data_IF_088887443392
#
_entry.id   IF_088887443392
#
_cell.length_a   1.000
_cell.length_b   1.000
_cell.length_c   1.000
_cell.angle_alpha   90.00
_cell.angle_beta   90.00
_cell.angle_gamma   90.00
#
_symmetry.space_group_name_H-M   'P 1'
#
loop_
_entity.id
_entity.type
_entity.pdbx_description
1 polymer ?
#
# COMPACT_ATOMS: atom_id res chain seq x y z
N UNK A 1 3.81 7.39 7.68
CA UNK A 1 3.20 6.34 6.71
C UNK A 1 2.78 4.89 6.83
N UNK A 2 2.92 4.27 8.05
CA UNK A 2 2.53 3.06 8.57
C UNK A 2 1.68 2.50 8.52
N UNK A 3 1.58 1.31 8.00
CA UNK A 3 0.36 0.31 7.95
C UNK A 3 0.21 -0.17 9.34
N UNK A 4 -0.48 0.01 9.87
CA UNK A 4 -0.90 -0.20 11.20
C UNK A 4 -1.91 -1.37 11.55
N UNK A 5 -2.94 -1.49 10.30
CA UNK A 5 -3.64 -2.53 9.54
C UNK A 5 -4.23 -2.90 8.70
N UNK A 6 -4.49 -4.16 8.00
CA UNK A 6 -5.29 -3.72 7.04
C UNK A 6 -6.80 -5.21 7.15
N UNK A 7 -7.55 -4.73 6.21
CA UNK A 7 -8.55 -5.84 6.08
C UNK A 7 -8.19 -7.51 6.03
N UNK A 8 -8.12 -8.82 6.27
CA UNK A 8 -8.01 -9.80 6.01
C UNK A 8 -7.33 -9.99 4.52
N UNK A 9 -8.50 -9.61 3.64
CA UNK A 9 -8.12 -9.51 2.37
C UNK A 9 -6.79 -9.26 2.26
N UNK A 10 -5.80 -8.00 2.62
CA UNK A 10 -4.96 -7.27 2.92
C UNK A 10 -3.97 -8.14 3.53
N UNK A 11 -4.38 -8.92 4.42
CA UNK A 11 -3.50 -9.27 5.56
C UNK A 11 -3.10 -10.38 6.26
N UNK A 12 -3.90 -11.40 5.47
CA UNK A 12 -4.07 -13.22 5.65
C UNK A 12 -2.46 -13.63 4.79
N UNK A 13 -2.40 -14.80 5.54
CA UNK A 13 -1.61 -15.57 4.85
C UNK A 13 -0.99 -15.93 3.77
N UNK A 14 0.70 -15.59 3.24
CA UNK A 14 0.62 -16.21 1.74
C UNK A 14 -0.28 -15.99 0.67
N UNK A 15 -1.11 -14.89 0.12
CA UNK A 15 -2.43 -14.91 -1.08
C UNK A 15 -1.62 -13.51 -1.60
N UNK A 16 -1.40 -14.15 -3.12
CA UNK A 16 -1.61 -13.17 -4.17
C UNK A 16 -2.37 -12.03 -4.41
N UNK A 17 -3.19 -12.10 -3.58
CA UNK A 17 -4.66 -11.55 -3.51
C UNK A 17 -4.30 -9.83 -2.91
N UNK A 18 -3.74 -9.45 -2.61
CA UNK A 18 -3.51 -8.02 -2.02
C UNK A 18 -3.57 -6.81 -2.43
N UNK A 19 -3.49 -5.69 -2.15
CA UNK A 19 -2.95 -4.31 -2.72
C UNK A 19 -1.97 -4.21 -2.38
N UNK A 20 -1.01 -4.65 -1.57
CA UNK A 20 0.51 -4.87 -1.02
C UNK A 20 0.86 -5.95 -0.78
N UNK A 21 1.07 -6.93 -1.85
CA UNK A 21 1.23 -8.41 -1.62
C UNK A 21 2.69 -8.48 -0.82
N UNK A 22 2.71 -9.02 0.33
CA UNK A 22 4.23 -9.79 1.42
C UNK A 22 4.71 -8.69 2.06
N UNK A 23 4.18 -7.39 2.29
CA UNK A 23 4.11 -6.37 3.42
C UNK A 23 3.74 -6.82 4.40
N UNK A 24 2.70 -7.61 4.74
CA UNK A 24 2.54 -8.44 5.90
C UNK A 24 3.63 -9.96 6.71
N UNK A 25 4.66 -9.74 5.70
CA UNK A 25 5.79 -10.88 6.22
C UNK A 25 6.56 -9.91 6.73
N UNK A 26 6.99 -8.60 6.75
CA UNK A 26 7.42 -7.78 7.36
C UNK A 26 6.84 -7.76 9.03
N UNK A 27 7.90 -7.43 10.08
CA UNK A 27 7.48 -6.99 11.10
C UNK A 27 6.79 -5.56 11.21
N UNK A 28 5.66 -5.84 11.74
CA UNK A 28 4.36 -4.72 12.32
C UNK A 28 4.90 -3.19 12.47
N UNK A 29 6.14 -3.09 12.85
CA UNK A 29 6.66 -1.50 13.66
C UNK A 29 7.94 -1.33 11.77
N UNK A 30 7.85 -2.13 11.09
CA UNK A 30 8.55 -2.01 9.46
C UNK A 30 7.61 -1.35 8.37
N UNK A 31 6.51 -1.90 8.67
CA UNK A 31 5.31 -2.26 7.72
C UNK A 31 5.06 -0.84 7.31
N UNK A 32 5.72 0.03 6.17
CA UNK A 32 5.69 1.08 6.05
C UNK A 32 4.70 1.59 4.47
N UNK A 33 3.98 2.29 3.71
CA UNK A 33 4.03 1.84 2.54
C UNK A 33 4.98 2.86 1.72
N UNK A 34 5.85 3.92 2.22
CA UNK A 34 6.66 4.97 1.43
C UNK A 34 8.29 3.43 1.35
N UNK A 35 8.64 2.88 2.48
CA UNK A 35 9.60 1.56 2.26
C UNK A 35 8.88 0.70 1.69
N UNK A 36 7.76 -0.17 1.32
CA UNK A 36 7.16 -1.07 0.83
C UNK A 36 7.24 -0.47 -1.05
N UNK A 37 6.51 1.08 -1.42
CA UNK A 37 7.22 1.27 -2.93
C UNK A 37 8.24 1.26 -3.58
N UNK A 38 9.12 1.89 -2.84
CA UNK A 38 10.97 1.90 -2.99
C UNK A 38 11.71 0.90 -2.82
N UNK A 39 11.17 -0.23 -1.92
CA UNK A 39 12.73 -1.22 -1.32
C UNK A 39 11.72 -2.52 -1.56
N UNK A 40 10.16 -2.83 -1.59
CA UNK A 40 9.88 -4.02 -1.41
C UNK A 40 9.90 -4.98 -3.11
N UNK A 41 10.45 -5.74 -3.15
CA UNK A 41 10.42 -6.46 -4.96
C UNK A 41 9.41 -6.14 -5.49
N UNK A 42 8.31 -6.89 -5.13
CA UNK A 42 6.83 -6.98 -5.83
C UNK A 42 6.17 -5.54 -5.77
N UNK A 43 7.05 -4.84 -5.50
CA UNK A 43 6.27 -3.45 -5.66
C UNK A 43 6.70 -2.57 -7.30
N UNK A 44 7.43 -3.16 -7.68
CA UNK A 44 8.03 -2.87 -8.89
C UNK A 44 7.52 -3.34 -10.16
N UNK A 45 6.46 -4.31 -10.33
CA UNK A 45 5.50 -4.93 -10.77
C UNK A 45 4.14 -4.34 -10.98
N UNK A 46 3.70 -4.07 -9.08
CA UNK A 46 2.26 -4.05 -9.23
C UNK A 46 1.40 -2.99 -8.95
N UNK A 47 2.25 -1.68 -9.77
CA UNK A 47 1.62 -0.18 -10.40
C UNK A 47 1.98 -0.09 -11.89
N UNK A 48 0.89 -0.51 -12.69
CA UNK A 48 1.29 -0.18 -13.65
C UNK A 48 1.86 1.57 -14.03
N UNK A 49 1.47 2.21 -13.38
CA UNK A 49 1.88 3.82 -13.04
C UNK A 49 2.66 4.12 -12.15
N UNK A 50 3.75 3.39 -11.85
CA UNK A 50 4.49 3.38 -10.89
C UNK A 50 5.34 4.70 -10.70
N UNK A 51 5.78 5.39 -12.15
CA UNK A 51 6.04 6.55 -11.57
C UNK A 51 5.65 7.61 -10.74
N UNK A 52 3.91 7.36 -11.30
CA UNK A 52 3.42 8.60 -10.59
C UNK A 52 3.33 7.89 -9.14
N UNK A 53 3.29 6.67 -8.71
CA UNK A 53 3.00 6.35 -7.35
C UNK A 53 4.42 6.95 -6.69
N UNK A 54 5.10 6.78 -6.77
CA UNK A 54 6.75 6.72 -6.51
C UNK A 54 6.80 8.58 -5.91
N UNK A 55 5.97 8.74 -7.42
CA UNK A 55 6.21 10.64 -6.75
C UNK A 55 5.32 11.59 -6.04
N UNK A 56 3.74 10.41 -5.55
CA UNK A 56 3.07 10.67 -4.54
C UNK A 56 3.72 10.65 -3.55
N UNK A 57 4.37 9.60 -3.26
CA UNK A 57 5.34 9.09 -2.03
C UNK A 57 6.14 10.21 -1.91
N UNK A 58 7.21 10.43 -2.53
CA UNK A 58 8.15 11.41 -2.49
C UNK A 58 7.43 13.16 -1.79
N UNK A 59 6.17 13.02 -2.68
CA UNK A 59 5.84 14.60 -2.67
C UNK A 59 4.89 14.20 -1.19
N UNK A 60 4.02 13.31 -0.44
CA UNK A 60 3.71 13.42 0.71
C UNK A 60 4.57 13.34 1.45
N UNK A 61 6.13 13.06 1.82
CA UNK A 61 6.75 12.84 2.67
C UNK A 61 7.37 14.01 2.79
N UNK A 62 7.83 14.44 1.62
CA UNK A 62 8.06 15.90 1.57
C UNK A 62 7.01 16.83 2.62
N UNK A 63 5.71 16.91 2.02
CA UNK A 63 4.80 17.20 2.76
C UNK A 63 4.80 16.97 4.55
N UNK A 64 4.89 16.19 4.86
CA UNK A 64 4.19 15.82 6.04
C UNK A 64 5.96 16.42 6.34
N UNK A 65 7.35 16.46 6.02
CA UNK A 65 8.52 16.58 6.38
C UNK A 65 7.95 18.64 6.74
N UNK A 66 7.67 19.33 5.88
CA UNK A 66 7.23 21.05 6.18
C UNK A 66 6.26 20.74 7.18
N UNK A 67 5.46 20.03 7.54
CA UNK A 67 4.05 20.04 8.73
C UNK A 67 4.42 20.04 9.97
N UNK A 68 6.10 18.95 9.96
CA UNK A 68 6.18 18.70 11.46
C UNK A 68 7.99 18.32 11.52
N UNK A 69 8.34 19.76 10.76
CA UNK A 69 9.77 19.01 10.26
C UNK A 69 10.94 18.29 12.01
N UNK A 70 10.64 18.49 13.08
CA UNK A 70 11.10 17.97 14.37
C UNK A 70 10.80 16.41 14.40
N UNK A 71 10.10 15.95 13.75
CA UNK A 71 9.57 14.24 13.41
C UNK A 71 10.40 13.60 13.73
N UNK A 72 11.40 13.33 14.09
CA UNK A 72 12.65 12.10 13.99
C UNK A 72 12.43 10.95 13.65
N UNK A 73 11.12 10.49 13.27
CA UNK A 73 10.61 9.03 12.66
C UNK A 73 10.78 9.31 11.56
N UNK A 74 9.75 10.67 11.11
CA UNK A 74 10.17 10.75 9.80
C UNK A 74 11.45 11.64 9.23
N UNK A 75 12.09 12.04 9.66
CA UNK A 75 13.59 12.44 9.55
C UNK A 75 14.38 11.11 9.51
N UNK A 76 14.61 10.02 10.03
CA UNK A 76 14.80 8.62 10.40
C UNK A 76 14.31 8.01 9.15
N UNK A 77 13.43 6.94 8.60
CA UNK A 77 12.88 7.08 6.87
C UNK A 77 12.89 8.01 6.39
N UNK A 78 13.09 8.94 5.57
CA UNK A 78 13.57 10.09 4.71
C UNK A 78 15.14 9.43 4.49
N UNK A 79 15.48 9.73 5.65
CA UNK A 79 17.20 9.20 5.64
C UNK A 79 17.63 7.32 5.09
N UNK A 80 16.88 6.74 5.45
CA UNK A 80 16.67 5.23 5.17
C UNK A 80 16.54 5.32 3.60
N UNK A 81 15.67 5.90 3.56
CA UNK A 81 15.15 5.86 1.86
C UNK A 81 15.44 6.30 0.96
N UNK A 82 17.10 7.29 1.31
CA UNK A 82 17.82 8.13 0.80
C UNK A 82 19.13 7.14 0.15
N UNK A 83 19.46 6.16 0.93
CA UNK A 83 20.81 5.26 1.38
C UNK A 83 20.33 3.83 0.79
N UNK A 84 18.70 3.70 0.76
CA UNK A 84 18.46 2.12 0.15
C UNK A 84 17.59 2.45 -1.17
N UNK A 85 17.45 3.54 -1.81
CA UNK A 85 16.55 3.62 -2.77
C UNK A 85 17.15 4.77 -3.67
N UNK A 86 18.26 4.41 -4.78
CA UNK A 86 18.94 5.38 -5.85
C UNK A 86 17.57 5.93 -6.75
N UNK A 87 16.15 5.80 -6.95
CA UNK A 87 14.70 5.87 -7.34
C UNK A 87 14.35 6.98 -6.64
N UNK A 88 14.20 6.79 -4.78
CA UNK A 88 13.94 7.54 -3.92
C UNK A 88 15.01 8.63 -4.22
N UNK A 89 16.20 9.26 -4.30
CA UNK A 89 17.32 9.86 -4.18
C UNK A 89 16.81 11.05 -5.64
N UNK A 90 17.14 10.25 -6.45
CA UNK A 90 16.92 10.95 -7.72
C UNK A 90 15.82 12.23 -7.43
N UNK A 91 14.43 11.15 -7.47
CA UNK A 91 13.10 11.97 -7.21
C UNK A 91 13.09 13.10 -5.96
N UNK A 92 13.64 12.95 -5.06
CA UNK A 92 14.54 14.09 -3.71
C UNK A 92 15.08 14.90 -4.15
N UNK A 93 15.78 14.99 -5.23
CA UNK A 93 16.57 16.17 -5.47
C UNK A 93 16.22 16.84 -6.58
N UNK A 94 14.81 16.03 -7.95
CA UNK A 94 14.58 16.66 -8.22
C UNK A 94 13.59 18.06 -8.16
N UNK A 95 13.48 17.76 -7.31
CA UNK A 95 11.97 18.92 -6.66
C UNK A 95 10.25 19.30 -7.73
N UNK A 96 10.57 17.95 -8.62
CA UNK A 96 9.69 18.34 -9.57
C UNK A 96 8.02 18.34 -8.99
N UNK A 97 7.10 19.23 -9.50
CA UNK A 97 6.28 19.80 -9.21
C UNK A 97 5.48 18.95 -10.43
N UNK A 98 5.03 17.66 -9.50
CA UNK A 98 3.93 16.67 -10.18
C UNK A 98 2.60 17.00 -10.16
N UNK A 99 2.27 16.44 -11.13
CA UNK A 99 0.72 16.38 -11.76
C UNK A 99 -0.44 15.82 -10.75
N UNK A 100 -1.49 16.42 -10.54
CA UNK A 100 -2.19 15.42 -9.12
C UNK A 100 -2.17 14.29 -8.86
N UNK A 101 -2.39 13.58 -8.13
CA UNK A 101 -2.55 12.17 -7.76
C UNK A 101 -3.69 11.52 -8.36
N UNK A 102 -3.61 10.78 -9.91
CA UNK A 102 -4.34 9.87 -10.06
C UNK A 102 -5.62 9.84 -9.50
N UNK A 103 -7.02 9.41 -9.64
CA UNK A 103 -8.14 9.53 -9.02
C UNK A 103 -8.19 7.80 -8.69
N UNK A 104 -7.28 7.19 -9.31
CA UNK A 104 -7.70 5.94 -9.16
C UNK A 104 -6.07 5.41 -9.32
N UNK A 105 -6.03 4.41 -8.52
CA UNK A 105 -4.71 3.28 -8.91
C UNK A 105 -4.86 1.97 -9.49
N UNK A 106 -3.80 1.80 -10.78
CA UNK A 106 -3.97 0.72 -11.52
C UNK A 106 -2.81 -0.31 -11.21
N UNK A 107 -3.33 -1.05 -10.50
CA UNK A 107 -2.73 -2.20 -9.72
C UNK A 107 -2.65 -3.85 -10.82
N UNK A 108 -1.76 -4.38 -10.81
CA UNK A 108 -1.43 -5.72 -11.53
C UNK A 108 -1.55 -6.45 -10.74
N UNK A 109 -2.73 -7.12 -10.77
CA UNK A 109 -3.03 -8.41 -9.84
C UNK A 109 -2.73 -9.77 -10.66
N UNK A 110 -2.14 -10.67 -9.58
CA UNK A 110 -1.42 -11.59 -10.42
C UNK A 110 -2.47 -12.44 -10.58
N UNK A 111 -3.82 -12.42 -10.02
CA UNK A 111 -4.53 -13.19 -10.32
C UNK A 111 -5.69 -12.57 -11.15
N UNK A 112 -5.77 -11.50 -11.14
CA UNK A 112 -7.15 -10.79 -11.33
C UNK A 112 -7.07 -10.01 -12.64
N UNK A 113 -5.59 -9.73 -13.12
CA UNK A 113 -4.97 -8.77 -14.31
C UNK A 113 -5.40 -7.56 -13.32
N UNK A 114 -4.94 -6.15 -14.91
CA UNK A 114 -4.64 -5.07 -14.60
C UNK A 114 -5.94 -4.62 -13.56
N UNK A 115 -6.44 -3.95 -12.53
CA UNK A 115 -7.40 -3.22 -11.55
C UNK A 115 -7.07 -2.27 -11.57
N UNK A 116 -8.24 -1.46 -12.01
CA UNK A 116 -8.11 0.31 -11.85
C UNK A 116 -9.06 0.63 -10.73
N UNK A 117 -8.75 0.66 -9.40
CA UNK A 117 -9.20 1.12 -7.92
C UNK A 117 -9.21 2.53 -7.68
N UNK A 118 -10.13 2.98 -7.72
CA UNK A 118 -10.79 3.89 -7.33
C UNK A 118 -10.12 3.98 -5.33
N UNK A 119 -9.94 4.79 -4.85
CA UNK A 119 -9.08 5.45 -3.48
C UNK A 119 -9.37 6.72 -2.31
N UNK A 120 -10.20 6.20 -1.40
CA UNK A 120 -10.24 7.44 -0.60
C UNK A 120 -9.73 7.29 0.25
N UNK A 121 -8.84 8.36 0.82
CA UNK A 121 -8.46 8.94 2.29
C UNK A 121 -8.82 9.94 2.95
N UNK A 122 -9.81 8.90 4.39
CA UNK A 122 -9.95 9.82 5.45
C UNK A 122 -9.44 9.74 6.53
N UNK A 123 -9.79 10.73 7.24
CA UNK A 123 -8.91 11.24 8.72
C UNK A 123 -9.85 10.69 9.29
N UNK A 124 -8.95 10.09 10.49
CA UNK A 124 -9.93 9.42 11.74
C UNK A 124 -10.04 10.34 12.95
N UNK A 125 -11.72 10.41 13.03
CA UNK A 125 -11.78 11.33 14.39
C UNK A 125 -10.74 11.33 15.45
N UNK A 126 -10.50 12.48 16.32
CA UNK A 126 -10.00 11.98 17.12
C UNK A 126 -8.20 11.75 17.28
N UNK A 127 -7.47 11.47 16.02
CA UNK A 127 -6.78 10.75 15.69
C UNK A 127 -5.73 11.72 14.56
N UNK A 128 -5.56 12.80 14.71
CA UNK A 128 -4.78 13.71 13.41
C UNK A 128 -3.88 13.02 12.82
N UNK A 129 -3.30 12.19 13.67
CA UNK A 129 -2.14 11.31 12.26
C UNK A 129 -2.32 10.02 11.90
N UNK A 130 -3.70 9.72 12.69
CA UNK A 130 -3.77 8.16 11.41
C UNK A 130 -5.51 8.46 10.26
N UNK A 131 -5.31 7.61 9.49
CA UNK A 131 -6.27 7.48 7.90
C UNK A 131 -6.36 6.23 7.89
N UNK A 132 -7.42 6.56 7.21
CA UNK A 132 -8.24 4.89 6.51
C UNK A 132 -8.26 5.40 5.20
N UNK A 133 -7.88 4.23 4.58
CA UNK A 133 -7.50 3.95 3.37
C UNK A 133 -8.35 3.26 2.91
N UNK A 134 -9.26 3.38 1.62
CA UNK A 134 -10.13 2.25 1.53
C UNK A 134 -9.58 2.60 -0.27
N UNK A 135 -9.80 1.37 -0.98
CA UNK A 135 -9.84 1.32 -2.69
C UNK A 135 -10.65 0.83 -3.28
N UNK A 136 -11.44 0.97 -4.01
CA UNK A 136 -12.91 0.91 -4.46
C UNK A 136 -12.67 0.41 -5.83
N UNK A 137 -13.99 -0.52 -6.39
CA UNK A 137 -14.54 -0.28 -7.73
C UNK A 137 -15.76 -0.13 -7.80
N UNK A 138 -16.50 0.88 -8.97
CA UNK A 138 -18.00 0.99 -8.71
C UNK A 138 -18.87 -0.15 -9.42
N UNK A 139 -19.86 -0.84 -8.86
CA UNK A 139 -20.75 -1.72 -8.81
C UNK A 139 -20.98 -1.56 -10.46
N UNK A 140 -21.10 -3.22 -10.91
CA UNK A 140 -21.40 -3.92 -11.92
C UNK A 140 -20.07 -3.44 -12.84
N UNK A 141 -19.34 -2.35 -12.44
CA UNK A 141 -17.85 -2.99 -13.17
C UNK A 141 -16.71 -4.47 -13.37
N UNK A 142 -16.35 -4.45 -14.04
CA UNK A 142 -15.05 -5.63 -14.36
C UNK A 142 -14.25 -5.74 -13.15
N UNK A 143 -13.76 -4.51 -12.79
CA UNK A 143 -12.88 -4.58 -11.54
C UNK A 143 -13.68 -4.58 -10.29
N UNK A 144 -15.14 -4.36 -10.20
CA UNK A 144 -15.70 -4.70 -8.97
C UNK A 144 -16.08 -6.08 -8.51
N UNK A 145 -15.98 -6.74 -10.35
CA UNK A 145 -16.39 -8.38 -10.47
C UNK A 145 -15.08 -8.77 -9.88
N UNK A 146 -14.04 -7.98 -9.82
CA UNK A 146 -13.20 -8.88 -10.04
C UNK A 146 -12.55 -9.05 -8.37
N UNK A 147 -12.26 -7.68 -7.71
CA UNK A 147 -12.79 -7.69 -6.21
C UNK A 147 -13.25 -8.34 -5.02
N UNK A 148 -14.89 -9.05 -5.56
CA UNK A 148 -15.32 -9.68 -5.01
C UNK A 148 -14.93 -11.02 -5.01
N UNK A 149 -14.45 -11.13 -5.84
CA UNK A 149 -13.66 -12.63 -6.26
C UNK A 149 -13.03 -12.89 -5.70
N UNK A 150 -11.65 -12.20 -5.58
CA UNK A 150 -10.81 -11.75 -4.92
C UNK A 150 -10.85 -12.24 -3.58
N UNK A 151 -12.05 -11.52 -2.47
CA UNK A 151 -12.39 -11.44 -1.45
C UNK A 151 -13.02 -12.87 -1.03
N UNK A 152 -13.82 -13.46 -1.87
CA UNK A 152 -14.07 -14.84 -1.59
C UNK A 152 -13.48 -15.84 -1.54
N UNK A 153 -11.69 -15.51 -2.52
CA UNK A 153 -10.98 -16.98 -2.19
C UNK A 153 -10.44 -16.68 -1.44
N UNK A 154 -10.30 -15.38 -0.31
CA UNK A 154 -9.45 -15.20 0.66
C UNK A 154 -10.20 -15.99 2.11
N UNK A 155 -12.00 -15.75 1.71
CA UNK A 155 -12.15 -16.79 2.84
C UNK A 155 -12.77 -18.11 2.74
N UNK A 156 -12.39 -18.61 1.78
CA UNK A 156 -12.24 -20.07 1.62
C UNK A 156 -11.05 -20.58 1.62
N UNK A 157 -10.18 -20.17 1.66
CA UNK A 157 -8.63 -20.17 2.04
C UNK A 157 -8.30 -20.02 4.05
N UNK A 158 -9.11 -19.35 4.47
CA UNK A 158 -9.09 -19.25 5.75
C UNK A 158 -10.15 -19.95 6.77
N UNK A 159 -10.81 -21.19 6.40
CA UNK A 159 -11.15 -22.07 7.03
C UNK A 159 -10.50 -23.73 6.71
N UNK A 160 -9.23 -23.50 7.38
CA UNK A 160 -8.75 -24.93 7.55
C UNK A 160 -9.52 -25.92 8.66
N UNK A 161 -9.66 -26.90 8.75
CA UNK A 161 -10.69 -27.87 9.47
C UNK A 161 -9.91 -28.31 10.77
N UNK A 162 -10.25 -27.92 12.18
CA UNK A 162 -9.59 -28.15 13.26
C UNK A 162 -10.10 -29.76 13.31
N UNK A 163 -8.60 -30.63 13.19
CA UNK A 163 -8.63 -31.71 13.17
C UNK A 163 -9.09 -31.87 14.63
N UNK A 164 -9.86 -33.21 15.03
CA UNK A 164 -10.31 -33.43 16.47
C UNK A 164 -9.36 -34.32 17.10
N UNK A 165 -8.74 -33.48 18.07
CA UNK A 165 -7.95 -34.50 18.50
C UNK A 165 -8.24 -35.66 19.20
N UNK A 166 -7.85 -36.69 18.67
CA UNK A 166 -8.24 -37.98 19.49
C UNK A 166 -7.49 -38.49 20.65
N UNK A 167 -7.92 -38.77 21.83
CA UNK A 167 -6.78 -39.07 23.21
C UNK A 167 -6.43 -39.55 23.06
#
# INVERSE_FOLDING_TARGET
>A
MDVLACNLGGCGHITRTKPLPGIECWPAEQRNISRYVFCHPAARDLFAERDQVLGGCVARLRALAGIEPDAADLTQLVNELLTTSPELTRLWELYEVRPPAPTAKKINHPEAGTLALSFQSMQIEDTPRHRLVTYYADPGTRDHTAMVHLDRVNDEQSGEPVQPQLS
#
